data_IF_904685944464
#
_entry.id   IF_904685944464
#
_cell.length_a   1.000
_cell.length_b   1.000
_cell.length_c   1.000
_cell.angle_alpha   90.00
_cell.angle_beta   90.00
_cell.angle_gamma   90.00
#
_symmetry.space_group_name_H-M   'P 1'
#
loop_
_entity.id
_entity.type
_entity.pdbx_description
1 polymer ?
#
# COMPACT_ATOMS: atom_id res chain seq x y z
N UNK A 1 -1.23 18.09 -34.38
CA UNK A 1 -1.67 19.07 -33.37
C UNK A 1 -3.48 18.79 -32.93
N UNK A 2 -3.81 18.17 -31.98
CA UNK A 2 -5.47 18.12 -31.73
C UNK A 2 -6.11 19.38 -31.46
N UNK A 3 -6.62 19.55 -32.65
CA UNK A 3 -7.83 20.84 -32.60
C UNK A 3 -8.70 20.77 -31.15
N UNK A 4 -8.20 21.52 -30.40
CA UNK A 4 -9.48 21.99 -29.16
C UNK A 4 -10.54 22.91 -29.78
N UNK A 5 -11.69 22.76 -29.24
CA UNK A 5 -12.42 23.49 -29.60
C UNK A 5 -12.69 24.62 -28.43
N UNK A 6 -12.23 26.26 -28.99
CA UNK A 6 -12.28 27.15 -27.80
C UNK A 6 -13.62 27.35 -28.23
N UNK A 7 -14.11 27.90 -26.17
CA UNK A 7 -15.59 28.17 -26.52
C UNK A 7 -15.77 29.58 -25.49
N UNK A 8 -16.62 30.24 -24.96
CA UNK A 8 -16.75 31.36 -23.77
C UNK A 8 -16.76 30.51 -22.47
N UNK A 9 -16.97 31.99 -21.82
CA UNK A 9 -16.82 31.15 -20.35
C UNK A 9 -18.73 30.54 -20.22
N UNK A 10 -19.31 31.07 -20.50
CA UNK A 10 -21.04 30.33 -20.46
C UNK A 10 -21.23 29.14 -21.30
N UNK A 11 -20.53 29.03 -22.61
CA UNK A 11 -20.49 27.62 -23.44
C UNK A 11 -19.95 27.06 -22.53
N UNK A 12 -18.65 27.17 -21.89
CA UNK A 12 -18.04 26.03 -20.74
C UNK A 12 -18.64 25.74 -20.05
N UNK A 13 -19.11 26.65 -19.01
CA UNK A 13 -19.85 26.27 -17.67
C UNK A 13 -21.52 25.87 -18.26
N UNK A 14 -22.26 25.81 -19.59
CA UNK A 14 -23.44 25.12 -19.52
C UNK A 14 -23.02 23.44 -20.03
N UNK A 15 -21.80 23.60 -20.81
CA UNK A 15 -21.06 22.15 -20.80
C UNK A 15 -20.78 21.39 -19.79
N UNK A 16 -19.89 21.82 -18.33
CA UNK A 16 -19.48 21.76 -17.49
C UNK A 16 -20.69 21.11 -16.24
N UNK A 17 -22.01 22.04 -16.92
CA UNK A 17 -22.74 21.52 -15.54
C UNK A 17 -23.69 20.61 -16.54
N UNK A 18 -23.91 19.80 -17.91
CA UNK A 18 -24.33 18.96 -18.33
C UNK A 18 -23.44 17.70 -17.73
N UNK A 19 -22.06 17.60 -17.75
CA UNK A 19 -20.86 16.95 -17.54
C UNK A 19 -21.21 16.57 -16.03
N UNK A 20 -21.79 17.84 -15.15
CA UNK A 20 -21.70 17.43 -13.86
C UNK A 20 -22.80 16.04 -13.62
N UNK A 21 -23.43 15.66 -14.17
CA UNK A 21 -24.41 15.05 -13.80
C UNK A 21 -24.36 13.95 -13.61
N UNK A 22 -23.12 13.08 -15.15
CA UNK A 22 -22.61 12.11 -15.59
C UNK A 22 -21.56 11.88 -14.49
N UNK A 23 -20.65 13.12 -13.85
CA UNK A 23 -19.87 12.76 -12.73
C UNK A 23 -20.49 12.46 -11.25
N UNK A 24 -21.49 12.91 -11.15
CA UNK A 24 -21.91 12.85 -9.96
C UNK A 24 -22.82 11.24 -10.39
N UNK A 25 -23.37 10.62 -11.44
CA UNK A 25 -23.50 9.39 -11.40
C UNK A 25 -22.47 8.41 -11.27
N UNK A 26 -20.97 8.09 -11.53
CA UNK A 26 -20.27 7.87 -11.78
C UNK A 26 -19.91 7.81 -10.31
N UNK A 27 -19.84 9.09 -9.51
CA UNK A 27 -19.48 9.04 -7.94
C UNK A 27 -20.47 8.44 -6.97
N UNK A 28 -21.37 7.91 -7.26
CA UNK A 28 -22.24 6.93 -6.71
C UNK A 28 -22.67 5.55 -6.95
N UNK A 29 -21.62 5.30 -8.30
CA UNK A 29 -21.70 3.64 -8.61
C UNK A 29 -20.46 4.00 -7.65
N UNK A 30 -19.46 4.67 -8.33
CA UNK A 30 -18.24 3.95 -7.39
C UNK A 30 -18.10 3.78 -5.72
N UNK A 31 -19.26 4.84 -4.86
CA UNK A 31 -19.45 4.45 -3.60
C UNK A 31 -20.31 2.73 -3.49
N UNK A 32 -21.34 2.59 -4.33
CA UNK A 32 -21.94 1.72 -4.28
C UNK A 32 -21.40 0.26 -4.55
N UNK A 33 -20.35 0.14 -5.34
CA UNK A 33 -18.94 -0.73 -5.81
C UNK A 33 -18.10 -0.90 -4.00
N UNK A 34 -17.97 -0.05 -3.88
CA UNK A 34 -16.92 0.69 -1.84
C UNK A 34 -18.16 -0.17 -1.74
N UNK A 35 -18.81 0.06 -0.91
CA UNK A 35 -20.03 -1.05 -0.04
C UNK A 35 -19.80 -2.50 -0.12
N UNK A 36 -20.12 -2.39 -1.80
CA UNK A 36 -20.03 -4.47 -2.03
C UNK A 36 -19.07 -4.95 -1.76
N UNK A 37 -17.79 -4.33 -1.84
CA UNK A 37 -16.69 -5.19 -1.85
C UNK A 37 -15.93 -5.17 0.06
N UNK A 38 -16.74 -4.17 0.72
CA UNK A 38 -16.53 -4.12 1.98
C UNK A 38 -17.44 -5.01 3.18
N UNK A 39 -18.33 -5.17 2.04
CA UNK A 39 -19.28 -6.27 2.88
C UNK A 39 -19.06 -7.90 1.68
N UNK A 40 -17.90 -7.69 1.50
CA UNK A 40 -17.44 -9.26 1.15
C UNK A 40 -17.09 -9.88 2.49
N UNK A 41 -17.26 -11.41 2.19
CA UNK A 41 -16.92 -12.01 3.33
C UNK A 41 -15.80 -12.20 3.55
N UNK A 42 -15.32 -12.19 5.17
CA UNK A 42 -13.94 -11.97 5.41
C UNK A 42 -13.16 -13.41 5.44
N UNK A 43 -12.01 -13.62 5.94
CA UNK A 43 -11.31 -14.45 5.63
C UNK A 43 -10.00 -14.63 6.52
N UNK A 44 -10.40 -15.40 7.57
CA UNK A 44 -9.38 -15.39 8.55
C UNK A 44 -8.03 -15.85 7.94
N UNK A 45 -7.00 -14.90 8.31
CA UNK A 45 -6.00 -15.46 8.57
C UNK A 45 -5.21 -16.61 10.15
N UNK A 46 -5.12 -17.58 9.00
CA UNK A 46 -4.32 -19.06 10.00
C UNK A 46 -3.44 -19.04 10.17
N UNK A 47 -2.57 -18.01 8.99
CA UNK A 47 -1.28 -18.67 8.83
C UNK A 47 -0.06 -17.77 9.37
N UNK A 48 0.57 -17.78 10.87
CA UNK A 48 1.68 -17.28 11.46
C UNK A 48 2.49 -16.50 10.61
N UNK A 49 2.68 -15.38 10.74
CA UNK A 49 3.88 -14.25 9.80
C UNK A 49 4.81 -14.27 10.99
N UNK A 50 5.76 -13.62 10.34
CA UNK A 50 6.98 -13.17 10.73
C UNK A 50 7.70 -12.33 10.23
N UNK A 51 7.94 -10.57 10.87
CA UNK A 51 8.78 -9.98 10.17
C UNK A 51 10.15 -9.46 10.78
N UNK A 52 10.96 -9.12 10.08
CA UNK A 52 11.99 -8.67 10.84
C UNK A 52 12.35 -7.11 11.07
N UNK A 53 12.40 -6.71 12.28
CA UNK A 53 12.01 -5.24 12.54
C UNK A 53 14.02 -5.08 12.88
N UNK A 54 13.99 -3.53 12.83
CA UNK A 54 15.02 -2.68 14.01
C UNK A 54 15.12 -3.34 15.14
N UNK A 55 14.21 -3.53 15.74
CA UNK A 55 14.00 -3.65 17.28
C UNK A 55 13.13 -4.99 17.17
N UNK A 56 13.84 -6.06 16.46
CA UNK A 56 13.64 -7.97 16.53
C UNK A 56 12.52 -8.19 15.28
N UNK A 57 12.31 -9.43 15.86
CA UNK A 57 11.17 -10.38 15.33
C UNK A 57 9.95 -9.64 15.32
N UNK A 58 8.62 -9.55 15.14
CA UNK A 58 7.19 -9.36 15.20
C UNK A 58 6.53 -10.31 14.46
N UNK A 59 5.53 -10.71 15.18
CA UNK A 59 4.45 -10.95 14.78
C UNK A 59 3.66 -10.26 14.03
N UNK A 60 2.25 -10.73 12.95
CA UNK A 60 1.56 -10.28 12.34
C UNK A 60 0.62 -8.83 13.33
N UNK A 61 -0.12 -9.63 14.52
CA UNK A 61 -0.40 -9.09 15.70
C UNK A 61 0.27 -8.16 15.85
N UNK A 62 1.76 -8.06 16.58
CA UNK A 62 2.40 -7.15 16.78
C UNK A 62 2.31 -5.89 16.25
N UNK A 63 2.30 -6.05 14.68
CA UNK A 63 2.26 -5.01 13.78
C UNK A 63 1.00 -3.70 14.00
N UNK A 64 -0.08 -4.72 14.52
CA UNK A 64 -1.10 -3.65 15.22
C UNK A 64 -0.89 -2.62 16.38
N UNK A 65 0.23 -2.86 16.87
CA UNK A 65 0.75 -2.00 17.90
C UNK A 65 -0.15 -1.04 18.64
N UNK A 66 -1.41 -2.52 19.04
CA UNK A 66 -2.48 -2.06 20.02
C UNK A 66 -3.48 -1.50 19.39
N UNK A 67 -3.51 -1.04 18.04
CA UNK A 67 -4.47 -0.52 17.52
C UNK A 67 -5.48 -1.59 16.67
N UNK A 68 -6.68 -1.17 16.65
CA UNK A 68 -7.75 -1.91 15.71
C UNK A 68 -7.74 -2.38 13.89
N UNK A 69 -6.26 -1.35 13.55
CA UNK A 69 -6.55 -1.55 11.97
C UNK A 69 -4.92 -1.11 11.58
N UNK A 70 -4.69 -2.20 10.55
CA UNK A 70 -3.52 -2.51 10.26
C UNK A 70 -3.71 -1.97 9.06
N UNK A 71 -3.09 -0.78 7.94
CA UNK A 71 -2.75 -1.05 6.51
C UNK A 71 -1.11 -1.09 6.30
N UNK A 72 -0.91 -2.31 5.30
CA UNK A 72 0.40 -2.91 5.31
C UNK A 72 0.75 -2.13 3.68
N UNK A 73 1.64 -1.41 3.27
CA UNK A 73 2.14 -1.54 1.91
C UNK A 73 3.00 -2.43 1.27
N UNK A 74 3.38 -2.42 0.50
CA UNK A 74 4.49 -3.43 0.21
C UNK A 74 5.26 -2.86 -1.00
N UNK A 75 6.25 -2.46 -0.06
CA UNK A 75 7.53 -1.42 -0.44
C UNK A 75 8.89 -2.56 -1.18
N UNK A 76 8.33 -1.85 -3.06
CA UNK A 76 9.01 -3.21 -3.59
C UNK A 76 10.61 -2.49 -4.08
N UNK A 77 11.60 -3.55 -3.54
CA UNK A 77 12.99 -3.38 -3.16
C UNK A 77 13.68 -4.89 -3.10
N UNK A 78 14.61 -5.02 -4.17
CA UNK A 78 15.07 -6.14 -4.31
C UNK A 78 16.12 -6.45 -5.46
N UNK A 79 16.89 -6.84 -6.00
CA UNK A 79 18.02 -7.25 -7.13
C UNK A 79 16.82 -7.32 -8.74
N UNK A 80 15.76 -7.54 -8.37
CA UNK A 80 14.71 -7.42 -10.08
C UNK A 80 14.05 -6.18 -10.53
N UNK A 81 14.59 -4.92 -9.36
CA UNK A 81 13.72 -3.60 -9.01
C UNK A 81 14.69 -2.86 -9.70
N UNK A 82 14.02 -1.95 -10.09
CA UNK A 82 15.19 -0.81 -10.66
C UNK A 82 15.74 0.34 -9.08
N UNK A 83 16.71 0.36 -9.42
CA UNK A 83 17.35 1.14 -8.60
C UNK A 83 18.04 0.55 -7.43
N UNK A 84 17.60 -0.82 -7.59
CA UNK A 84 18.70 -1.77 -6.64
C UNK A 84 20.49 -1.80 -6.60
N UNK A 85 21.05 -1.76 -5.52
CA UNK A 85 20.62 -1.69 -4.02
C UNK A 85 20.80 -0.28 -3.81
N UNK A 86 20.64 0.83 -4.56
CA UNK A 86 20.90 2.28 -4.22
C UNK A 86 19.34 3.24 -3.68
N UNK A 87 18.55 2.39 -4.44
CA UNK A 87 17.38 3.16 -4.63
C UNK A 87 15.85 2.01 -4.54
N UNK A 88 14.77 2.24 -4.10
CA UNK A 88 13.59 1.45 -4.64
C UNK A 88 12.90 1.81 -5.98
N UNK A 89 12.11 0.87 -5.93
CA UNK A 89 11.14 1.20 -7.24
C UNK A 89 10.34 2.58 -6.98
N UNK A 90 10.30 3.42 -8.19
CA UNK A 90 10.59 4.74 -8.15
C UNK A 90 8.97 5.11 -7.79
N UNK A 91 7.96 4.24 -8.06
CA UNK A 91 6.82 4.26 -7.57
C UNK A 91 6.16 3.87 -6.71
N UNK A 92 7.25 3.29 -5.56
CA UNK A 92 7.12 2.96 -4.43
C UNK A 92 7.84 3.73 -3.50
N UNK A 93 8.88 4.66 -4.02
CA UNK A 93 9.49 6.18 -3.42
C UNK A 93 8.38 6.84 -3.28
N UNK A 94 8.06 7.34 -4.33
CA UNK A 94 6.94 8.60 -4.60
C UNK A 94 5.45 7.92 -3.43
N UNK A 95 5.26 6.36 -3.96
CA UNK A 95 4.25 6.77 -2.82
C UNK A 95 4.94 6.70 -0.93
N UNK A 96 5.80 6.67 -0.65
CA UNK A 96 6.25 6.43 1.04
C UNK A 96 6.37 7.62 0.83
N UNK A 97 7.20 8.37 0.12
CA UNK A 97 7.52 10.00 0.40
C UNK A 97 5.97 10.56 0.62
N UNK A 98 4.81 10.39 -0.18
CA UNK A 98 3.39 11.00 -0.29
C UNK A 98 2.90 10.87 1.04
N UNK A 99 3.41 9.16 1.50
CA UNK A 99 2.45 8.69 2.76
C UNK A 99 2.96 9.49 4.21
N UNK A 100 4.41 9.37 4.20
CA UNK A 100 5.17 9.94 5.33
C UNK A 100 4.41 11.23 6.48
N UNK A 101 4.25 12.50 5.00
CA UNK A 101 3.24 13.06 5.87
C UNK A 101 2.19 13.21 6.34
N UNK A 102 1.59 12.65 5.81
CA UNK A 102 -0.40 11.69 5.94
C UNK A 102 0.05 10.86 7.19
N UNK A 103 0.80 10.15 7.54
CA UNK A 103 1.20 9.00 8.64
C UNK A 103 0.79 9.34 9.89
N UNK A 104 1.44 10.34 10.51
CA UNK A 104 0.91 11.05 11.47
C UNK A 104 -0.52 11.31 12.14
N UNK A 105 -1.12 11.33 11.05
CA UNK A 105 -3.20 11.45 10.98
C UNK A 105 -3.34 10.17 11.49
N UNK A 106 -2.83 8.62 11.28
CA UNK A 106 -3.25 7.52 11.34
C UNK A 106 -3.54 7.23 12.44
N UNK A 107 -2.59 6.95 13.73
CA UNK A 107 -2.70 6.52 14.87
C UNK A 107 -3.85 7.61 15.94
N UNK A 108 -4.17 8.51 15.63
CA UNK A 108 -5.71 9.14 16.21
C UNK A 108 -6.95 8.57 15.96
N UNK A 109 -6.46 7.53 14.79
CA UNK A 109 -7.71 6.63 14.19
C UNK A 109 -8.10 5.44 14.32
N UNK A 110 -6.86 4.56 15.35
CA UNK A 110 -6.84 3.82 15.65
C UNK A 110 -6.32 2.85 14.21
N UNK A 111 -5.60 3.44 13.59
CA UNK A 111 -4.82 2.70 12.39
C UNK A 111 -3.37 2.35 12.49
N UNK A 112 -2.50 1.52 12.16
CA UNK A 112 -1.24 1.42 12.42
C UNK A 112 -0.63 0.86 10.46
N UNK A 113 0.12 1.75 10.46
CA UNK A 113 0.51 1.66 9.01
C UNK A 113 2.21 1.32 9.11
N UNK A 114 2.37 0.07 8.35
CA UNK A 114 3.07 -0.39 8.23
C UNK A 114 3.72 -0.56 6.05
N UNK A 115 5.43 -0.53 6.19
CA UNK A 115 5.36 -0.77 4.62
C UNK A 115 7.14 -1.74 4.73
N UNK A 116 5.93 -2.93 4.16
CA UNK A 116 7.33 -4.30 4.17
C UNK A 116 7.74 -4.84 2.72
N UNK A 117 8.83 -5.12 3.38
CA UNK A 117 9.76 -5.43 1.32
C UNK A 117 10.16 -7.17 1.95
N UNK A 118 10.61 -7.64 0.83
CA UNK A 118 10.69 -9.00 0.76
C UNK A 118 12.26 -8.79 0.84
N UNK A 119 13.11 -7.79 0.85
CA UNK A 119 14.68 -7.05 0.37
C UNK A 119 15.16 -7.43 2.15
N UNK A 120 16.42 -7.66 2.01
CA UNK A 120 17.41 -8.59 3.64
C UNK A 120 17.33 -6.77 3.99
N UNK A 121 16.81 -6.89 5.05
CA UNK A 121 16.69 -5.91 6.50
C UNK A 121 17.90 -4.82 6.60
N UNK A 122 18.87 -5.25 6.52
CA UNK A 122 20.30 -4.94 6.13
C UNK A 122 20.32 -3.83 4.77
N UNK A 123 19.57 -3.98 3.95
CA UNK A 123 19.98 -3.10 3.07
C UNK A 123 18.36 -2.19 3.06
N UNK A 124 17.17 -2.58 3.56
CA UNK A 124 16.03 -1.99 3.51
C UNK A 124 16.81 -0.61 4.56
N UNK A 125 17.11 -0.54 5.53
CA UNK A 125 18.02 0.08 6.81
C UNK A 125 19.09 1.05 6.23
N UNK A 126 19.99 0.32 5.25
CA UNK A 126 20.58 0.95 4.54
C UNK A 126 20.31 2.43 3.46
N UNK A 127 19.03 1.74 2.58
CA UNK A 127 18.53 2.72 2.12
C UNK A 127 18.34 4.42 2.68
N UNK A 128 18.39 5.25 1.87
CA UNK A 128 18.42 6.64 2.39
C UNK A 128 17.09 6.53 2.68
N UNK A 129 16.51 6.61 3.96
CA UNK A 129 15.10 7.06 4.19
C UNK A 129 14.91 8.48 3.97
N UNK A 130 13.55 8.53 3.52
CA UNK A 130 12.80 10.13 3.19
C UNK A 130 13.08 10.25 5.07
N UNK A 131 13.24 11.65 5.01
CA UNK A 131 13.56 12.51 6.30
C UNK A 131 12.67 12.00 7.39
N UNK A 132 12.68 11.16 8.54
CA UNK A 132 11.67 10.64 9.20
C UNK A 132 11.75 10.97 10.75
N UNK A 133 11.38 11.93 11.09
CA UNK A 133 11.08 12.42 12.44
C UNK A 133 11.23 11.35 13.29
N UNK A 134 11.63 10.95 14.69
CA UNK A 134 11.56 9.84 15.28
C UNK A 134 10.53 9.41 15.88
N UNK A 135 9.45 8.64 15.30
CA UNK A 135 7.93 8.49 16.09
C UNK A 135 6.87 8.17 14.55
N UNK A 136 7.45 8.46 13.34
CA UNK A 136 5.71 8.70 12.46
C UNK A 136 6.23 7.62 11.18
N UNK A 137 7.41 6.81 10.68
CA UNK A 137 7.64 6.13 9.55
C UNK A 137 8.57 4.83 10.23
N UNK A 138 8.28 4.40 11.35
CA UNK A 138 9.05 3.23 12.09
C UNK A 138 8.52 1.72 11.38
N UNK A 139 8.18 1.51 11.00
CA UNK A 139 9.35 0.19 10.46
C UNK A 139 9.44 -0.44 8.77
N UNK A 140 10.81 -0.42 8.64
CA UNK A 140 11.05 -0.93 7.17
C UNK A 140 10.61 -2.58 7.87
N UNK A 141 10.10 -2.98 7.25
CA UNK A 141 10.22 -4.63 7.57
C UNK A 141 10.66 -5.32 6.56
N UNK A 142 10.81 -6.47 6.85
CA UNK A 142 11.30 -7.19 5.79
C UNK A 142 10.33 -8.25 6.24
N UNK A 143 9.59 -8.99 5.41
CA UNK A 143 8.11 -9.71 5.80
C UNK A 143 8.63 -10.83 5.13
N UNK A 144 9.41 -12.06 5.78
CA UNK A 144 9.90 -13.48 5.26
C UNK A 144 7.85 -14.04 5.65
N UNK A 145 7.85 -14.73 4.14
CA UNK A 145 6.69 -15.94 4.49
C UNK A 145 7.26 -17.07 4.90
N UNK A 146 6.26 -17.13 6.17
CA UNK A 146 6.80 -18.83 7.07
C UNK A 146 7.34 -19.57 6.25
N UNK A 147 9.07 -20.02 6.59
CA UNK A 147 9.80 -21.40 5.67
C UNK A 147 8.75 -22.52 6.53
N UNK A 148 8.06 -22.93 5.34
CA UNK A 148 6.99 -24.04 5.81
C UNK A 148 8.79 -25.20 5.68
N UNK A 149 8.50 -26.34 7.04
CA UNK A 149 9.24 -27.41 7.17
C UNK A 149 9.25 -27.98 6.06
N UNK A 150 10.60 -28.06 5.43
CA UNK A 150 10.79 -29.02 4.07
C UNK A 150 10.41 -30.70 4.28
N UNK A 151 8.92 -30.78 3.45
CA UNK A 151 8.40 -32.43 3.81
C UNK A 151 7.52 -32.61 2.72
N UNK A 152 7.58 -33.01 1.26
CA UNK A 152 6.57 -33.68 0.91
C UNK A 152 5.82 -32.91 -0.35
N UNK A 153 5.75 -33.42 -0.93
CA UNK A 153 5.28 -32.78 -2.57
C UNK A 153 3.57 -32.27 -2.24
N UNK A 154 3.57 -31.33 -3.05
CA UNK A 154 2.24 -31.11 -4.02
C UNK A 154 2.10 -30.07 -5.23
N UNK A 155 1.79 -31.33 -6.00
CA UNK A 155 1.59 -30.22 -7.51
C UNK A 155 0.10 -29.49 -6.91
N UNK A 156 0.30 -28.44 -7.82
CA UNK A 156 -0.80 -27.54 -8.15
C UNK A 156 -0.75 -26.52 -8.66
N UNK A 157 -0.79 -26.81 -10.10
CA UNK A 157 -1.17 -26.45 -11.35
C UNK A 157 -2.23 -25.49 -11.15
N UNK A 158 -1.97 -23.87 -11.00
CA UNK A 158 -3.20 -22.99 -11.58
C UNK A 158 -3.16 -22.30 -12.72
N UNK A 159 -3.94 -22.56 -13.14
CA UNK A 159 -4.64 -21.52 -15.08
C UNK A 159 -5.19 -21.16 -14.18
N UNK A 160 -4.80 -19.82 -14.51
CA UNK A 160 -5.77 -18.16 -14.49
C UNK A 160 -6.51 -17.78 -15.84
N UNK A 161 -7.39 -18.06 -15.14
CA UNK A 161 -8.92 -17.04 -15.95
C UNK A 161 -9.07 -16.08 -15.27
#
# INVERSE_FOLDING_TARGET
>A
MTEHKVGTREEWLAARTALLADEKEFTHRSDELARKRQALPWVPIGKDYSFEAEDGTKTLADLFDGRSQLLVYHFMFGPTVEGWPDAGCPGCSYTADSLDGAAVHLPPRGVTFVAVSRAPLENLLAAPTPSTPPGSCSTALQGAAATTPRGGRADTTTTND
#
